data_IF_486269218278
#
_entry.id   IF_486269218278
#
_cell.length_a   1.000
_cell.length_b   1.000
_cell.length_c   1.000
_cell.angle_alpha   90.00
_cell.angle_beta   90.00
_cell.angle_gamma   90.00
#
_symmetry.space_group_name_H-M   'P 1'
#
loop_
_entity.id
_entity.type
_entity.pdbx_description
1 polymer ?
#
# COMPACT_ATOMS: atom_id res chain seq x y z
N UNK A 1 -12.25 -6.16 20.13
CA UNK A 1 -11.36 -5.48 20.47
C UNK A 1 -11.74 -4.35 21.87
N UNK A 2 -11.20 -5.04 22.86
CA UNK A 2 -11.66 -4.08 24.22
C UNK A 2 -11.04 -2.48 23.89
N UNK A 3 -11.60 -1.09 24.51
CA UNK A 3 -11.18 0.04 24.21
C UNK A 3 -9.74 -0.30 25.20
N UNK A 4 -9.51 -0.84 26.40
CA UNK A 4 -7.82 -0.75 26.26
C UNK A 4 -7.02 -1.09 25.45
N UNK A 5 -6.93 -2.28 25.01
CA UNK A 5 -6.22 -3.15 23.90
C UNK A 5 -6.42 -1.42 22.57
N UNK A 6 -7.39 -0.99 22.03
CA UNK A 6 -7.18 0.38 20.70
C UNK A 6 -6.74 1.28 21.91
N UNK A 7 -6.40 1.94 22.74
CA UNK A 7 -5.64 2.63 23.06
C UNK A 7 -3.80 2.65 23.13
N UNK A 8 -3.55 1.61 23.94
CA UNK A 8 -2.17 0.51 23.57
C UNK A 8 -1.69 0.81 22.14
N UNK A 9 -2.37 0.12 21.50
CA UNK A 9 -2.45 0.40 19.58
C UNK A 9 -2.34 1.58 18.95
N UNK A 10 -2.91 2.36 19.49
CA UNK A 10 -2.60 3.46 19.66
C UNK A 10 -1.28 4.40 19.79
N UNK A 11 -1.16 4.14 21.12
CA UNK A 11 0.22 4.59 21.90
C UNK A 11 1.31 3.67 20.91
N UNK A 12 1.15 2.79 20.63
CA UNK A 12 2.32 1.70 19.99
C UNK A 12 2.42 2.69 18.33
N UNK A 13 1.09 3.01 17.75
CA UNK A 13 1.37 3.72 16.03
C UNK A 13 1.84 4.34 16.47
N UNK A 14 2.08 5.85 17.24
CA UNK A 14 2.79 7.20 17.77
C UNK A 14 4.17 6.41 17.80
N UNK A 15 4.90 5.56 18.87
CA UNK A 15 6.04 5.38 18.89
C UNK A 15 6.34 4.36 17.74
N UNK A 16 6.04 4.32 16.81
CA UNK A 16 6.37 3.55 15.90
C UNK A 16 6.34 4.40 14.83
N UNK A 17 5.69 5.72 14.75
CA UNK A 17 5.77 6.76 13.68
C UNK A 17 6.77 7.51 14.45
N UNK A 18 7.81 7.67 15.31
CA UNK A 18 9.01 8.51 15.73
C UNK A 18 8.20 9.52 16.13
N UNK A 19 7.08 10.04 15.59
CA UNK A 19 6.23 11.15 16.21
C UNK A 19 4.79 11.46 16.75
N UNK A 20 5.06 12.33 17.65
CA UNK A 20 3.26 12.66 17.87
C UNK A 20 2.30 12.85 17.29
N UNK A 21 1.55 11.68 15.79
CA UNK A 21 0.76 11.88 15.52
C UNK A 21 -0.51 11.90 16.31
N UNK A 22 -1.64 12.55 15.53
CA UNK A 22 -2.76 12.78 16.03
C UNK A 22 -3.45 11.78 15.39
N UNK A 23 -3.87 10.74 16.33
CA UNK A 23 -5.01 9.42 16.19
C UNK A 23 -6.58 10.07 16.70
N UNK A 24 -6.65 9.89 15.50
CA UNK A 24 -8.58 9.87 15.21
C UNK A 24 -9.69 8.62 14.72
N UNK A 25 -10.18 8.58 15.85
CA UNK A 25 -11.48 7.38 15.30
C UNK A 25 -12.54 7.63 14.78
N UNK A 26 -12.73 7.23 13.71
CA UNK A 26 -14.67 8.25 12.57
C UNK A 26 -15.14 7.20 12.16
N UNK A 27 -16.61 7.28 11.58
CA UNK A 27 -17.33 6.12 10.71
C UNK A 27 -16.48 6.75 9.20
N UNK A 28 -15.29 6.06 9.20
CA UNK A 28 -14.92 6.36 7.24
C UNK A 28 -14.56 4.50 7.11
N UNK A 29 -14.82 4.39 5.67
CA UNK A 29 -14.40 2.96 5.42
C UNK A 29 -13.41 2.38 5.21
N UNK A 30 -12.08 3.07 5.48
CA UNK A 30 -11.09 2.71 5.66
C UNK A 30 -9.61 3.51 6.51
N UNK A 31 -9.04 3.14 7.14
CA UNK A 31 -7.88 4.20 7.11
C UNK A 31 -7.07 4.61 6.64
N UNK A 32 -6.79 6.01 6.62
CA UNK A 32 -6.11 6.92 5.92
C UNK A 32 -5.15 7.95 6.63
N UNK A 33 -3.77 8.36 6.56
CA UNK A 33 -3.00 9.23 7.03
C UNK A 33 -3.06 10.53 6.24
N UNK A 34 -3.75 11.41 6.92
CA UNK A 34 -3.53 12.95 6.14
C UNK A 34 -2.25 13.48 6.91
N UNK A 35 -0.90 13.38 5.20
CA UNK A 35 0.38 13.67 5.85
C UNK A 35 0.15 15.42 6.15
N UNK A 36 -0.10 16.34 5.57
CA UNK A 36 -0.74 17.57 5.15
C UNK A 36 -0.28 18.18 7.52
N UNK A 37 -1.38 17.39 7.72
CA UNK A 37 -1.53 17.68 9.08
C UNK A 37 -1.12 16.75 10.35
N UNK A 38 -0.59 15.61 9.69
CA UNK A 38 -0.19 14.65 10.56
C UNK A 38 -1.06 13.91 11.66
N UNK A 39 -1.96 13.27 10.89
CA UNK A 39 -3.85 13.24 10.59
C UNK A 39 -3.50 11.51 11.13
N UNK A 40 -3.43 10.74 11.91
CA UNK A 40 -4.04 8.68 11.17
C UNK A 40 -5.21 8.76 11.80
N UNK A 41 -6.37 8.61 10.84
CA UNK A 41 -7.46 8.36 10.77
C UNK A 41 -8.13 6.82 10.89
N UNK A 42 -8.36 6.71 11.71
CA UNK A 42 -8.95 5.07 11.83
C UNK A 42 -10.53 4.77 12.03
N UNK A 43 -10.76 3.89 10.91
CA UNK A 43 -12.14 3.87 11.30
C UNK A 43 -12.74 3.06 12.08
N UNK A 44 -14.08 3.32 12.73
CA UNK A 44 -14.49 2.62 13.73
C UNK A 44 -14.55 1.29 13.30
N UNK A 45 -13.86 0.22 13.75
CA UNK A 45 -14.13 -1.28 13.70
C UNK A 45 -15.19 -1.94 14.68
N UNK A 46 -15.81 -3.04 13.86
CA UNK A 46 -16.46 -3.77 14.81
C UNK A 46 -15.52 -4.54 16.23
N UNK A 47 -15.87 -4.54 17.25
CA UNK A 47 -15.59 -5.74 18.42
C UNK A 47 -14.95 -6.54 18.04
N UNK A 48 -15.37 -7.09 16.39
CA UNK A 48 -14.63 -9.00 16.44
C UNK A 48 -13.53 -8.85 15.50
N UNK A 49 -13.61 -7.55 15.25
CA UNK A 49 -12.36 -7.54 14.60
C UNK A 49 -10.98 -8.11 15.01
N UNK A 50 -9.86 -8.99 14.05
CA UNK A 50 -8.74 -9.29 14.47
C UNK A 50 -7.89 -8.13 14.97
N UNK A 51 -6.76 -8.79 15.93
CA UNK A 51 -5.50 -8.07 16.12
C UNK A 51 -4.89 -8.03 14.90
N UNK A 52 -4.46 -8.61 14.22
CA UNK A 52 -3.85 -8.88 12.93
C UNK A 52 -4.17 -7.65 11.58
N UNK A 53 -5.44 -7.20 11.76
CA UNK A 53 -5.92 -7.09 11.07
C UNK A 53 -5.99 -5.31 11.33
N UNK A 54 -6.09 -5.39 12.56
CA UNK A 54 -6.43 -3.83 13.57
C UNK A 54 -4.59 -3.14 12.55
N UNK A 55 -3.31 -4.13 13.45
CA UNK A 55 -2.46 -3.70 13.37
C UNK A 55 -1.83 -3.69 11.87
N UNK A 56 -2.36 -4.38 10.83
CA UNK A 56 -2.41 -4.18 8.94
C UNK A 56 -2.71 -2.54 8.82
N UNK A 57 -3.61 -2.47 9.22
CA UNK A 57 -4.78 -1.01 8.87
C UNK A 57 -3.23 0.16 9.83
N UNK A 58 -3.10 0.05 11.00
CA UNK A 58 -1.98 0.53 12.12
C UNK A 58 -0.84 0.64 11.03
N UNK A 59 0.05 -0.63 11.18
CA UNK A 59 1.35 -0.30 10.52
C UNK A 59 1.27 0.46 9.11
N UNK A 60 0.60 -0.28 7.93
CA UNK A 60 0.25 0.49 6.49
C UNK A 60 0.35 2.37 6.80
N UNK A 61 -0.99 2.70 8.07
CA UNK A 61 -0.21 4.44 7.97
C UNK A 61 0.51 5.01 8.84
N UNK A 62 1.09 4.22 9.32
CA UNK A 62 2.38 4.67 10.20
C UNK A 62 3.65 4.28 9.05
N UNK A 63 2.95 3.20 7.96
CA UNK A 63 4.31 3.44 6.89
C UNK A 63 3.97 4.67 6.06
N UNK A 64 3.04 5.05 5.96
CA UNK A 64 3.19 6.49 5.14
C UNK A 64 3.78 7.61 6.03
N UNK A 65 3.33 7.41 7.07
CA UNK A 65 3.96 9.11 7.84
C UNK A 65 5.09 8.75 8.12
N UNK A 66 5.84 7.72 8.06
CA UNK A 66 7.14 7.37 8.30
C UNK A 66 7.92 7.79 7.25
N UNK A 67 7.86 7.39 5.82
CA UNK A 67 8.62 7.11 4.18
C UNK A 67 7.85 7.79 3.31
N UNK A 68 6.31 8.15 3.58
CA UNK A 68 5.48 9.10 2.23
C UNK A 68 6.10 10.84 2.29
N UNK A 69 6.66 10.77 1.44
CA UNK A 69 6.93 12.58 1.48
C UNK A 69 5.53 13.39 0.86
N UNK A 70 5.02 14.43 2.22
CA UNK A 70 3.85 15.00 1.35
C UNK A 70 4.37 15.63 0.29
N UNK A 71 5.52 16.48 -0.10
CA UNK A 71 5.75 17.44 -1.07
C UNK A 71 5.71 16.71 -2.31
N UNK A 72 6.21 15.27 -2.18
CA UNK A 72 6.55 14.71 -3.45
C UNK A 72 5.10 13.80 -3.92
N UNK A 73 4.30 13.66 -3.63
CA UNK A 73 3.02 13.06 -3.82
C UNK A 73 1.90 14.31 -4.08
N UNK A 74 2.09 15.80 -3.68
CA UNK A 74 1.49 16.85 -3.44
C UNK A 74 1.78 16.88 -4.99
N UNK A 75 3.12 17.43 -5.48
CA UNK A 75 3.48 17.81 -7.00
C UNK A 75 3.13 16.80 -7.76
N UNK A 76 3.44 15.47 -7.36
CA UNK A 76 2.55 14.69 -8.44
C UNK A 76 1.72 14.79 -8.83
N UNK A 77 0.85 14.61 -8.10
CA UNK A 77 -0.83 14.71 -8.02
C UNK A 77 -1.24 16.38 -8.52
N UNK A 78 -0.77 17.57 -8.71
CA UNK A 78 -0.39 18.69 -8.84
C UNK A 78 -0.22 19.09 -10.77
N UNK A 79 0.53 17.83 -10.65
CA UNK A 79 1.20 17.97 -12.16
C UNK A 79 -0.01 16.50 -13.18
N UNK A 80 -0.21 16.16 -12.16
CA UNK A 80 -1.29 14.54 -13.09
C UNK A 80 -2.21 13.61 -11.75
N UNK A 81 -3.56 14.21 -12.03
CA UNK A 81 -4.08 13.69 -11.09
C UNK A 81 -4.61 12.72 -11.32
N UNK A 82 -4.77 12.19 -12.27
CA UNK A 82 -4.94 10.84 -12.78
C UNK A 82 -3.91 9.43 -12.41
N UNK A 83 -2.78 10.20 -12.17
CA UNK A 83 -1.95 9.33 -11.37
C UNK A 83 -2.07 8.65 -10.05
N UNK A 84 -3.05 8.97 -8.77
CA UNK A 84 -3.50 8.98 -8.11
C UNK A 84 -3.72 7.93 -7.86
N UNK A 85 -4.11 6.80 -8.24
CA UNK A 85 -3.86 4.79 -8.15
C UNK A 85 -3.16 4.85 -8.25
N UNK A 86 -2.24 4.68 -9.19
CA UNK A 86 -1.07 4.17 -9.76
C UNK A 86 -0.22 4.46 -8.12
N UNK A 87 -0.02 6.12 -8.07
CA UNK A 87 1.19 6.19 -7.05
C UNK A 87 0.61 5.68 -5.57
N UNK A 88 -0.37 5.64 -5.41
CA UNK A 88 -1.20 4.87 -4.48
C UNK A 88 -0.71 3.31 -4.26
N UNK A 89 -1.02 2.54 -5.17
CA UNK A 89 -0.17 0.72 -5.29
C UNK A 89 0.87 0.63 -4.84
N UNK A 90 1.90 1.85 -5.77
CA UNK A 90 3.31 2.05 -5.69
C UNK A 90 4.03 2.08 -4.33
N UNK A 91 3.08 3.36 -4.17
CA UNK A 91 3.38 3.56 -2.59
C UNK A 91 3.42 2.81 -1.50
N UNK A 92 2.17 2.30 -1.18
CA UNK A 92 1.97 1.09 -0.58
C UNK A 92 2.57 0.08 -0.52
N UNK A 93 3.14 -0.61 -1.57
CA UNK A 93 3.95 -2.10 -1.57
C UNK A 93 5.53 -1.31 -1.14
N UNK A 94 6.04 0.18 -1.71
CA UNK A 94 7.42 0.68 -0.96
C UNK A 94 6.71 0.86 0.84
N UNK A 95 6.20 1.56 1.10
CA UNK A 95 6.23 1.70 2.74
C UNK A 95 5.84 0.72 3.10
N UNK A 96 4.86 -0.41 3.14
CA UNK A 96 4.89 -1.34 3.25
C UNK A 96 6.02 -2.62 3.80
N UNK A 97 6.56 -2.95 2.74
CA UNK A 97 8.20 -3.24 2.77
C UNK A 97 8.74 -2.35 3.60
N UNK A 98 8.85 -1.30 3.99
CA UNK A 98 10.14 -0.59 4.69
C UNK A 98 9.71 -0.52 6.34
N UNK A 99 8.33 -0.61 6.28
CA UNK A 99 7.29 -1.00 7.89
C UNK A 99 7.66 -2.17 8.46
N UNK A 100 7.59 -3.64 7.28
CA UNK A 100 7.75 -4.64 7.93
C UNK A 100 9.73 -5.16 8.03
N UNK A 101 10.40 -4.13 7.30
CA UNK A 101 11.72 -4.24 7.50
C UNK A 101 12.37 -3.66 8.85
N UNK A 102 11.86 -2.30 9.29
CA UNK A 102 12.05 -2.10 10.54
C UNK A 102 11.53 -2.27 11.33
N UNK A 103 10.05 -3.07 11.49
CA UNK A 103 9.20 -3.31 12.88
C UNK A 103 8.66 -4.64 12.23
N UNK A 104 9.76 -6.00 12.39
CA UNK A 104 9.93 -7.17 11.61
C UNK A 104 8.87 -7.76 12.83
N UNK A 105 7.82 -7.80 13.71
CA UNK A 105 6.75 -7.94 14.14
C UNK A 105 5.64 -8.47 13.46
N UNK A 106 5.43 -6.76 12.69
CA UNK A 106 4.18 -6.87 11.70
C UNK A 106 4.26 -7.97 10.72
N UNK A 107 5.22 -8.32 10.28
CA UNK A 107 5.33 -9.07 9.16
C UNK A 107 3.97 -10.61 9.09
N UNK A 108 4.06 -11.35 10.71
CA UNK A 108 3.29 -11.89 10.99
C UNK A 108 1.42 -11.55 10.54
N UNK A 109 1.31 -10.34 11.33
CA UNK A 109 0.29 -9.49 11.58
C UNK A 109 -0.63 -9.34 9.99
N UNK A 110 0.63 -8.55 9.24
CA UNK A 110 0.29 -8.37 7.81
C UNK A 110 0.22 -9.88 6.94
N UNK A 111 0.75 -10.83 7.10
CA UNK A 111 0.28 -11.85 6.79
C UNK A 111 -0.75 -12.74 7.23
N UNK A 112 -1.13 -12.23 8.10
CA UNK A 112 -2.66 -13.29 8.73
C UNK A 112 -3.55 -12.72 8.47
N UNK A 113 -3.57 -10.90 8.21
CA UNK A 113 -4.35 -9.98 7.97
C UNK A 113 -5.14 -9.68 6.37
N UNK A 114 -3.78 -10.01 5.87
CA UNK A 114 -4.09 -10.66 4.42
C UNK A 114 -5.29 -11.96 3.93
N UNK A 115 -4.55 -12.88 4.42
CA UNK A 115 -5.74 -13.83 4.95
C UNK A 115 -6.74 -13.28 5.08
N UNK A 116 -7.11 -12.81 6.09
CA UNK A 116 -8.82 -12.90 6.46
C UNK A 116 -9.41 -12.01 5.41
N UNK A 117 -8.29 -10.74 4.77
CA UNK A 117 -9.13 -10.01 3.73
C UNK A 117 -9.59 -10.62 2.20
N UNK A 118 -8.82 -11.53 2.45
CA UNK A 118 -8.89 -12.61 0.92
C UNK A 118 -10.31 -13.37 1.50
N UNK A 119 -10.64 -14.24 2.61
CA UNK A 119 -11.75 -14.66 3.23
C UNK A 119 -12.53 -14.18 2.79
N UNK A 120 -12.87 -12.62 2.79
CA UNK A 120 -14.07 -11.97 2.72
C UNK A 120 -14.25 -11.60 1.51
N UNK A 121 -13.76 -11.77 0.13
CA UNK A 121 -13.14 -11.36 -0.49
C UNK A 121 -13.08 -9.60 -0.90
N UNK A 122 -12.28 -9.53 -0.11
CA UNK A 122 -11.92 -7.70 0.04
C UNK A 122 -11.91 -6.93 -1.66
N UNK A 123 -10.87 -7.54 -1.97
CA UNK A 123 -10.19 -7.33 -3.25
C UNK A 123 -11.34 -7.65 -4.16
N UNK A 124 -12.83 -7.94 -4.16
CA UNK A 124 -13.54 -7.97 -4.94
C UNK A 124 -12.79 -9.31 -6.14
N UNK A 125 -12.01 -10.31 -6.23
CA UNK A 125 -11.61 -11.42 -7.22
C UNK A 125 -12.05 -12.66 -7.08
N UNK A 126 -12.85 -12.60 -6.06
CA UNK A 126 -13.48 -14.15 -6.20
C UNK A 126 -14.46 -14.63 -7.29
N UNK A 127 -14.86 -13.61 -8.13
CA UNK A 127 -15.43 -13.68 -9.62
C UNK A 127 -14.58 -13.61 -10.90
N UNK A 128 -13.38 -12.81 -10.64
CA UNK A 128 -13.10 -12.11 -11.43
C UNK A 128 -11.39 -12.80 -12.25
N UNK A 129 -10.96 -12.78 -13.70
CA UNK A 129 -10.42 -13.87 -14.20
C UNK A 129 -8.94 -12.63 -13.65
N UNK A 130 -7.91 -13.24 -12.89
CA UNK A 130 -6.88 -12.59 -12.22
C UNK A 130 -6.11 -12.33 -13.53
N UNK A 131 -6.20 -13.01 -14.92
CA UNK A 131 -5.44 -12.76 -16.28
C UNK A 131 -5.80 -11.83 -16.78
N UNK A 132 -6.85 -11.27 -16.82
CA UNK A 132 -7.79 -9.81 -17.49
C UNK A 132 -7.53 -8.82 -16.31
N UNK A 133 -6.69 -8.83 -15.73
CA UNK A 133 -6.56 -7.64 -14.67
C UNK A 133 -5.78 -6.68 -14.97
N UNK A 134 -5.76 -5.58 -15.15
CA UNK A 134 -4.26 -4.58 -15.18
C UNK A 134 -3.26 -4.93 -14.37
N UNK A 135 -2.03 -4.69 -15.34
CA UNK A 135 -0.54 -4.59 -14.62
C UNK A 135 -0.38 -4.02 -13.21
N UNK A 136 -1.22 -3.06 -12.98
CA UNK A 136 -1.14 -2.09 -11.99
C UNK A 136 -2.06 -3.15 -10.63
N UNK A 137 -2.85 -3.75 -10.60
CA UNK A 137 -3.87 -4.80 -10.34
C UNK A 137 -3.03 -6.07 -9.40
N UNK A 138 -2.86 -6.50 -11.33
CA UNK A 138 -1.63 -7.79 -10.74
C UNK A 138 -0.84 -7.49 -9.46
N UNK A 139 -0.12 -6.28 -9.77
CA UNK A 139 1.45 -5.95 -8.90
C UNK A 139 0.56 -5.89 -7.68
N UNK A 140 0.10 -4.96 -6.78
CA UNK A 140 -0.70 -4.82 -6.19
C UNK A 140 -1.50 -6.57 -5.52
N UNK A 141 -2.00 -6.98 -5.87
CA UNK A 141 -2.17 -8.70 -5.36
C UNK A 141 -1.26 -9.21 -5.57
N UNK A 142 -0.23 -9.34 -6.19
CA UNK A 142 1.16 -10.16 -6.09
C UNK A 142 1.80 -9.50 -4.70
N UNK A 143 1.82 -8.36 -4.69
CA UNK A 143 2.60 -8.02 -3.20
C UNK A 143 2.09 -7.87 -2.00
N UNK A 144 0.60 -7.93 -1.70
CA UNK A 144 -0.37 -7.88 -0.67
C UNK A 144 -0.52 -9.54 -0.26
N UNK A 145 -0.90 -10.33 -1.38
CA UNK A 145 -1.06 -11.59 -0.84
C UNK A 145 -0.22 -12.39 -1.54
N UNK A 146 0.81 -12.52 -2.39
CA UNK A 146 1.79 -13.25 -3.12
C UNK A 146 1.38 -14.51 -3.35
N UNK A 147 1.71 -15.43 -3.40
CA UNK A 147 1.92 -17.08 -3.76
C UNK A 147 0.06 -17.61 -3.45
N UNK A 148 -0.37 -16.44 -2.35
CA UNK A 148 -2.45 -17.28 -2.29
C UNK A 148 -2.96 -16.96 -3.67
N UNK A 149 -2.37 -16.74 -4.45
CA UNK A 149 -3.12 -15.96 -5.46
C UNK A 149 -2.57 -16.51 -6.85
N UNK A 150 -3.04 -17.30 -7.74
CA UNK A 150 -1.75 -17.76 -8.83
C UNK A 150 -2.29 -16.56 -10.28
N UNK A 151 -1.52 -15.61 -10.46
CA UNK A 151 -1.04 -14.55 -11.44
C UNK A 151 0.00 -14.88 -12.43
N UNK A 152 -0.34 -15.14 -13.51
CA UNK A 152 0.31 -14.76 -14.24
C UNK A 152 1.13 -13.59 -15.34
N UNK A 153 1.99 -12.88 -15.48
CA UNK A 153 2.21 -12.17 -16.56
C UNK A 153 2.50 -12.60 -17.60
N UNK A 154 1.70 -11.76 -18.68
CA UNK A 154 2.04 -11.95 -20.00
C UNK A 154 3.75 -11.62 -20.43
N UNK A 155 3.97 -12.21 -21.61
CA UNK A 155 5.37 -11.55 -22.33
C UNK A 155 5.82 -10.30 -22.37
N UNK A 156 4.37 -9.58 -22.56
CA UNK A 156 4.42 -7.89 -22.98
C UNK A 156 5.06 -7.09 -21.41
N UNK A 157 4.18 -7.59 -20.51
CA UNK A 157 4.06 -6.81 -18.91
C UNK A 157 5.37 -7.82 -18.01
N UNK A 158 5.99 -9.06 -18.44
CA UNK A 158 7.26 -9.25 -18.65
C UNK A 158 8.20 -8.72 -19.10
N UNK A 159 8.28 -7.86 -20.20
CA UNK A 159 9.14 -7.43 -20.60
C UNK A 159 9.02 -5.60 -20.21
N UNK A 160 7.82 -5.37 -20.36
CA UNK A 160 7.86 -3.72 -19.63
C UNK A 160 8.74 -3.89 -18.24
N UNK A 161 8.34 -4.97 -17.39
CA UNK A 161 8.87 -4.98 -16.13
C UNK A 161 10.48 -5.15 -16.21
N UNK A 162 10.75 -6.18 -17.16
CA UNK A 162 12.06 -5.92 -17.28
C UNK A 162 12.60 -4.72 -17.69
N UNK A 163 12.36 -4.22 -19.10
CA UNK A 163 12.50 -2.45 -19.58
C UNK A 163 12.81 -1.48 -18.15
N UNK A 164 11.40 -1.51 -17.38
CA UNK A 164 11.68 -0.56 -16.15
C UNK A 164 12.23 -1.52 -15.36
N UNK A 165 12.98 -2.22 -15.65
CA UNK A 165 14.31 -2.90 -14.77
C UNK A 165 15.83 -1.86 -15.28
N UNK A 166 15.82 -1.95 -16.31
CA UNK A 166 17.30 -1.43 -17.01
C UNK A 166 17.29 0.61 -16.70
N UNK A 167 16.40 0.85 -15.84
CA UNK A 167 16.21 2.12 -16.31
C UNK A 167 15.69 2.77 -14.76
N UNK A 168 16.46 1.27 -13.77
CA UNK A 168 16.76 1.87 -12.12
C UNK A 168 14.80 1.34 -11.70
N UNK A 169 14.25 0.61 -12.29
CA UNK A 169 12.70 0.58 -12.75
C UNK A 169 12.47 -0.14 -11.64
N UNK A 170 10.72 -1.14 -11.78
CA UNK A 170 10.10 -1.84 -11.20
C UNK A 170 10.79 -2.88 -9.95
N UNK A 171 11.81 -3.58 -11.11
CA UNK A 171 12.64 -4.65 -9.84
C UNK A 171 12.83 -3.69 -8.74
N UNK A 172 13.18 -2.38 -8.34
CA UNK A 172 13.59 -1.78 -6.83
C UNK A 172 12.24 -1.69 -6.51
N UNK A 173 11.42 -1.63 -7.14
CA UNK A 173 9.89 -1.78 -6.42
C UNK A 173 9.24 -2.68 -6.31
N UNK A 174 9.94 -4.09 -6.58
CA UNK A 174 9.30 -5.03 -6.26
C UNK A 174 10.68 -5.69 -5.16
N UNK A 175 11.85 -5.41 -5.33
CA UNK A 175 13.19 -6.18 -4.47
C UNK A 175 13.64 -5.22 -3.80
N UNK A 176 13.31 -4.22 -3.66
CA UNK A 176 14.77 -3.18 -3.12
C UNK A 176 14.48 -2.02 -2.43
N UNK A 177 14.73 -1.17 -1.36
CA UNK A 177 14.19 -0.49 -0.08
C UNK A 177 14.56 0.98 -0.46
N UNK A 178 15.49 0.99 -1.41
CA UNK A 178 16.57 2.48 -1.55
C UNK A 178 15.47 3.22 -2.31
N UNK A 179 14.24 3.12 -3.03
CA UNK A 179 14.01 3.96 -3.98
C UNK A 179 13.34 5.53 -3.39
N UNK A 180 14.21 6.39 -4.23
CA UNK A 180 13.28 7.63 -3.62
C UNK A 180 11.74 7.84 -4.08
N UNK A 181 11.05 8.70 -3.69
CA UNK A 181 9.61 9.07 -4.63
C UNK A 181 9.62 9.41 -5.26
N UNK A 182 10.65 10.21 -5.76
CA UNK A 182 10.58 11.13 -7.01
C UNK A 182 10.99 10.00 -8.20
N UNK A 183 11.81 8.64 -7.39
CA UNK A 183 12.04 7.70 -9.03
C UNK A 183 10.91 6.98 -9.21
N UNK A 184 10.02 6.69 -8.22
CA UNK A 184 8.81 5.86 -8.22
C UNK A 184 7.62 6.58 -9.05
N UNK A 185 7.57 8.28 -8.83
CA UNK A 185 6.93 8.96 -9.81
C UNK A 185 6.86 8.78 -11.40
N UNK A 186 8.94 9.32 -11.30
CA UNK A 186 9.01 9.07 -12.94
C UNK A 186 8.98 7.92 -13.68
N UNK A 187 8.59 6.92 -13.27
CA UNK A 187 8.27 5.23 -13.62
C UNK A 187 6.98 5.46 -14.15
N UNK A 188 6.54 6.08 -13.03
CA UNK A 188 4.51 5.76 -13.29
C UNK A 188 4.28 6.96 -14.64
N UNK A 189 5.00 7.82 -14.82
CA UNK A 189 4.94 8.65 -16.32
C UNK A 189 5.38 7.82 -16.99
N UNK A 190 6.34 6.82 -16.75
CA UNK A 190 6.63 5.85 -18.35
C UNK A 190 5.82 4.68 -18.13
N UNK A 191 4.99 4.41 -16.85
CA UNK A 191 4.10 3.34 -16.84
C UNK A 191 2.77 3.47 -18.12
N UNK A 192 2.60 4.99 -17.87
CA UNK A 192 1.82 5.56 -18.45
C UNK A 192 1.50 5.96 -19.91
N UNK A 193 3.07 5.80 -20.78
CA UNK A 193 3.28 6.24 -21.72
C UNK A 193 3.14 4.84 -22.64
N UNK A 194 3.16 3.75 -21.98
CA UNK A 194 3.13 2.64 -22.26
C UNK A 194 1.61 1.50 -22.40
N UNK A 195 0.58 1.97 -20.99
CA UNK A 195 -0.75 1.75 -21.29
C UNK A 195 -1.93 2.60 -21.04
N UNK A 196 -2.17 3.20 -22.11
CA UNK A 196 -2.97 4.45 -22.17
C UNK A 196 -4.34 3.59 -21.03
N UNK A 197 -4.52 2.60 -21.77
CA UNK A 197 -5.91 2.37 -20.67
C UNK A 197 -6.16 2.26 -19.11
N UNK A 198 -5.16 2.66 -19.02
CA UNK A 198 -4.98 2.91 -17.83
C UNK A 198 -5.28 4.45 -16.95
N UNK A 199 -5.97 4.95 -17.94
CA UNK A 199 -6.59 6.48 -17.51
C UNK A 199 -7.67 6.70 -17.09
N UNK A 200 -8.78 5.30 -16.28
CA UNK A 200 -10.04 5.16 -16.16
C UNK A 200 -10.23 4.90 -14.40
N UNK A 201 -9.08 5.05 -13.66
CA UNK A 201 -9.45 5.14 -12.12
C UNK A 201 -9.05 6.20 -11.25
#
# INVERSE_FOLDING_TARGET
MTNQIRNQKDQLAKLMATEDLTIVHKKVPTAYFDMKNRILCCPILKDDISNELYDLFMGHEVGHALHTPYEGVHSALTKNKTLKGYLNVVEDVRIERKIREKYQGLRKSFYTAYNELMEIDFFGISKRNLQELSLIDKINLITKVGSRVIIKLTKEEQEFLAKGLKYDGIKYFVYYPKVDFMVVWRRMEVLRKYFPFVSEF
#
